data_IF_245502544493
#
_entry.id   IF_245502544493
#
_cell.length_a   1.000
_cell.length_b   1.000
_cell.length_c   1.000
_cell.angle_alpha   90.00
_cell.angle_beta   90.00
_cell.angle_gamma   90.00
#
_symmetry.space_group_name_H-M   'P 1'
#
loop_
_entity.id
_entity.type
_entity.pdbx_description
1 polymer ?
#
# COMPACT_ATOMS: atom_id res chain seq x y z
N UNK A 1 -5.37 11.39 -18.76
CA UNK A 1 -3.94 10.73 -18.71
C UNK A 1 -3.71 10.86 -17.17
N UNK A 2 -4.12 10.26 -16.42
CA UNK A 2 -3.95 10.25 -14.67
C UNK A 2 -4.69 9.09 -13.96
N UNK A 3 -4.70 8.56 -15.02
CA UNK A 3 -5.68 6.81 -14.31
C UNK A 3 -7.03 6.91 -14.28
N UNK A 4 -7.90 8.19 -14.24
CA UNK A 4 -8.81 8.71 -13.61
C UNK A 4 -10.29 8.19 -14.71
N UNK A 5 -9.65 7.69 -15.94
CA UNK A 5 -10.90 7.33 -17.14
C UNK A 5 -10.52 6.06 -17.38
N UNK A 6 -11.58 5.06 -17.53
CA UNK A 6 -11.72 4.05 -17.33
C UNK A 6 -12.13 3.11 -18.26
N UNK A 7 -12.55 3.15 -19.24
CA UNK A 7 -13.42 1.89 -20.25
C UNK A 7 -12.99 2.47 -21.47
N UNK A 8 -13.48 3.54 -22.10
CA UNK A 8 -13.72 4.26 -23.74
C UNK A 8 -12.30 4.59 -24.06
N UNK A 9 -10.75 4.97 -23.66
CA UNK A 9 -10.02 6.04 -23.75
C UNK A 9 -9.12 4.71 -24.91
N UNK A 10 -8.94 3.57 -24.34
CA UNK A 10 -8.27 2.30 -25.23
C UNK A 10 -8.24 2.72 -26.44
N UNK A 11 -9.68 2.33 -27.02
CA UNK A 11 -10.37 3.09 -28.37
C UNK A 11 -10.04 4.02 -29.26
N UNK A 12 -9.96 4.93 -28.18
CA UNK A 12 -9.60 6.02 -29.24
C UNK A 12 -8.23 6.04 -29.39
N UNK A 13 -6.86 5.95 -28.37
CA UNK A 13 -6.07 5.56 -28.45
C UNK A 13 -5.22 4.67 -30.02
N UNK A 14 -6.00 3.73 -30.31
CA UNK A 14 -6.09 3.18 -31.10
C UNK A 14 -5.85 3.52 -32.60
N UNK A 15 -6.65 4.25 -32.45
CA UNK A 15 -6.78 5.57 -33.82
C UNK A 15 -5.13 5.80 -34.22
N UNK A 16 -4.86 6.41 -35.42
CA UNK A 16 -3.51 7.24 -36.07
C UNK A 16 -3.64 8.48 -35.04
N UNK A 17 -4.95 8.97 -34.79
CA UNK A 17 -4.34 10.80 -34.50
C UNK A 17 -4.83 10.42 -32.87
N UNK A 18 -4.96 9.35 -32.07
CA UNK A 18 -4.86 9.34 -30.61
C UNK A 18 -3.33 9.24 -30.80
N UNK A 19 -2.84 8.39 -31.25
CA UNK A 19 -0.88 7.67 -31.21
C UNK A 19 -0.67 9.08 -30.93
N UNK A 20 -0.45 9.88 -32.12
CA UNK A 20 0.59 10.83 -32.52
C UNK A 20 -0.20 11.95 -31.09
N UNK A 21 -1.12 12.24 -30.76
CA UNK A 21 -1.98 13.05 -29.72
C UNK A 21 -1.00 12.37 -28.58
N UNK A 22 -1.37 11.57 -27.68
CA UNK A 22 -1.05 10.67 -26.88
C UNK A 22 1.24 10.60 -27.05
N UNK A 23 1.44 10.47 -28.06
CA UNK A 23 3.15 10.63 -28.07
C UNK A 23 3.35 11.96 -28.04
N UNK A 24 2.71 13.07 -28.26
CA UNK A 24 3.02 14.60 -28.14
C UNK A 24 2.80 14.76 -27.01
N UNK A 25 2.00 14.17 -25.82
CA UNK A 25 1.67 14.77 -24.44
C UNK A 25 2.57 14.14 -23.88
N UNK A 26 3.48 12.85 -23.90
CA UNK A 26 4.45 12.44 -23.57
C UNK A 26 5.79 12.63 -23.24
N UNK A 27 5.92 13.61 -25.43
CA UNK A 27 6.99 14.30 -25.58
C UNK A 27 6.87 15.76 -24.82
N UNK A 28 6.07 16.57 -24.65
CA UNK A 28 5.92 17.67 -24.24
C UNK A 28 6.10 17.41 -22.47
N UNK A 29 5.72 15.96 -21.51
CA UNK A 29 5.65 15.42 -20.45
C UNK A 29 7.27 15.57 -20.22
N UNK A 30 7.79 15.14 -20.95
CA UNK A 30 9.74 14.37 -20.56
C UNK A 30 10.66 15.63 -20.85
N UNK A 31 10.03 16.71 -22.01
CA UNK A 31 10.70 17.86 -21.50
C UNK A 31 10.92 18.78 -20.81
N UNK A 32 9.25 18.83 -20.10
CA UNK A 32 9.26 19.45 -18.97
C UNK A 32 10.09 18.88 -17.75
N UNK A 33 10.08 17.45 -17.69
CA UNK A 33 10.55 16.94 -16.37
C UNK A 33 12.57 17.27 -16.70
N UNK A 34 12.70 16.70 -18.20
CA UNK A 34 14.30 16.96 -18.31
C UNK A 34 14.64 16.92 -20.08
N UNK A 35 15.24 17.44 -19.92
CA UNK A 35 15.55 18.06 -21.87
C UNK A 35 16.23 16.84 -22.48
N UNK A 36 16.99 16.22 -21.70
CA UNK A 36 17.53 14.61 -22.45
C UNK A 36 16.69 13.43 -22.64
N UNK A 37 15.71 13.46 -21.42
CA UNK A 37 14.41 12.71 -22.53
C UNK A 37 13.69 12.98 -23.26
N UNK A 38 13.59 14.04 -23.92
CA UNK A 38 12.38 14.52 -25.00
C UNK A 38 13.55 13.75 -26.13
N UNK A 39 13.29 12.36 -26.07
CA UNK A 39 13.72 11.61 -27.12
C UNK A 39 12.67 11.25 -28.04
N UNK A 40 12.82 11.24 -29.78
CA UNK A 40 11.91 11.21 -30.29
C UNK A 40 12.46 9.49 -31.19
N UNK A 41 11.66 8.87 -30.55
CA UNK A 41 12.02 6.84 -30.99
C UNK A 41 11.88 7.37 -32.67
N UNK A 42 12.72 6.36 -33.15
CA UNK A 42 12.55 5.95 -34.51
C UNK A 42 11.52 5.59 -35.40
N UNK A 43 11.46 5.93 -36.47
CA UNK A 43 9.90 5.76 -37.19
C UNK A 43 9.43 4.43 -36.96
N UNK A 44 10.29 3.39 -37.11
CA UNK A 44 9.96 1.83 -36.74
C UNK A 44 9.88 1.20 -35.88
N UNK A 45 10.35 2.16 -34.27
CA UNK A 45 10.72 1.76 -32.81
C UNK A 45 9.51 1.17 -32.82
N UNK A 46 8.34 1.61 -32.74
CA UNK A 46 7.01 0.91 -32.24
C UNK A 46 6.65 -0.22 -33.16
N UNK A 47 6.89 -0.50 -34.42
CA UNK A 47 6.44 -1.34 -35.24
C UNK A 47 7.30 -2.95 -34.39
N UNK A 48 8.61 -2.46 -34.72
CA UNK A 48 9.29 -3.73 -34.60
C UNK A 48 9.45 -3.92 -32.70
N UNK A 49 9.27 -3.07 -31.97
CA UNK A 49 8.22 -3.47 -29.93
C UNK A 49 6.61 -4.14 -30.48
N UNK A 50 5.85 -3.75 -31.38
CA UNK A 50 4.95 -4.49 -31.03
C UNK A 50 5.22 -5.84 -32.07
N UNK A 51 5.96 -5.91 -32.85
CA UNK A 51 6.51 -7.69 -33.25
C UNK A 51 6.85 -8.32 -32.28
N UNK A 52 7.76 -7.74 -31.56
CA UNK A 52 8.75 -8.47 -30.50
C UNK A 52 8.08 -8.93 -29.75
N UNK A 53 6.77 -8.26 -29.22
CA UNK A 53 5.84 -8.50 -27.94
C UNK A 53 4.50 -9.75 -28.68
N UNK A 54 4.20 -9.20 -29.72
CA UNK A 54 3.43 -10.26 -30.18
C UNK A 54 4.44 -12.03 -30.40
N UNK A 55 5.55 -11.66 -30.06
CA UNK A 55 6.19 -12.85 -30.92
C UNK A 55 7.18 -13.91 -29.21
N UNK A 56 6.46 -12.93 -27.94
CA UNK A 56 6.60 -13.30 -27.09
C UNK A 56 5.53 -14.50 -26.22
N UNK A 57 6.10 -15.72 -25.91
CA UNK A 57 5.14 -16.88 -25.32
C UNK A 57 4.06 -15.52 -24.28
N UNK A 58 2.49 -15.72 -24.48
CA UNK A 58 2.39 -15.22 -23.60
C UNK A 58 2.35 -15.77 -21.99
N UNK A 59 3.30 -15.21 -21.23
CA UNK A 59 3.06 -15.26 -19.82
C UNK A 59 1.91 -14.84 -19.48
N UNK A 60 0.88 -16.18 -19.16
CA UNK A 60 -0.24 -16.16 -18.35
C UNK A 60 -0.05 -16.13 -17.34
N UNK A 61 0.27 -15.41 -16.38
CA UNK A 61 0.31 -14.92 -15.25
C UNK A 61 -1.53 -15.93 -14.93
N UNK A 62 -1.22 -16.98 -13.79
CA UNK A 62 -2.49 -17.89 -13.42
C UNK A 62 -3.57 -16.87 -12.76
N UNK A 63 -4.88 -16.74 -13.16
CA UNK A 63 -5.53 -15.35 -12.80
C UNK A 63 -5.49 -16.09 -10.95
N UNK A 64 -5.06 -15.25 -9.94
CA UNK A 64 -5.47 -15.31 -8.75
C UNK A 64 -6.15 -16.03 -8.51
N UNK A 65 -6.62 -17.18 -8.15
CA UNK A 65 -8.23 -17.58 -7.88
C UNK A 65 -8.33 -17.00 -6.37
N UNK A 66 -9.02 -15.65 -6.39
CA UNK A 66 -9.49 -14.70 -5.04
C UNK A 66 -10.92 -16.19 -4.41
N UNK A 67 -9.85 -16.85 -3.40
CA UNK A 67 -10.50 -18.22 -2.54
C UNK A 67 -11.54 -17.22 -1.95
N UNK A 68 -13.47 -17.74 -2.05
CA UNK A 68 -14.15 -17.44 -1.42
C UNK A 68 -14.44 -17.26 -0.12
N UNK A 69 -13.32 -18.34 0.50
CA UNK A 69 -13.15 -18.02 2.07
C UNK A 69 -12.70 -17.49 2.73
N UNK A 70 -12.09 -16.61 2.44
CA UNK A 70 -11.69 -14.90 2.54
C UNK A 70 -12.77 -13.81 2.68
N UNK A 71 -14.12 -14.06 2.26
CA UNK A 71 -15.13 -13.28 2.24
C UNK A 71 -16.30 -13.85 3.17
N UNK A 72 -16.25 -14.77 3.66
CA UNK A 72 -17.09 -15.72 5.16
C UNK A 72 -16.37 -15.40 6.21
N UNK A 73 -15.00 -15.32 6.09
CA UNK A 73 -14.56 -15.37 7.41
C UNK A 73 -14.93 -13.98 8.32
N UNK A 74 -15.14 -12.73 7.10
CA UNK A 74 -15.45 -11.37 7.49
C UNK A 74 -16.61 -11.69 8.96
N UNK A 75 -17.40 -12.05 8.00
CA UNK A 75 -18.83 -12.49 8.52
C UNK A 75 -18.59 -13.37 10.19
N UNK A 76 -18.51 -14.20 9.62
CA UNK A 76 -18.20 -15.15 11.46
C UNK A 76 -17.48 -14.37 12.18
N UNK A 77 -15.94 -13.86 11.67
CA UNK A 77 -15.28 -13.40 12.72
C UNK A 77 -15.87 -11.81 13.54
N UNK A 78 -16.70 -11.15 12.86
CA UNK A 78 -17.83 -10.15 13.16
C UNK A 78 -19.02 -10.55 14.18
N UNK A 79 -19.31 -11.39 13.89
CA UNK A 79 -20.15 -12.53 14.76
C UNK A 79 -19.17 -12.72 16.14
N UNK A 80 -18.58 -14.22 16.11
CA UNK A 80 -17.45 -14.30 17.27
C UNK A 80 -17.12 -12.71 17.97
N UNK A 81 -16.90 -11.90 17.09
CA UNK A 81 -16.19 -10.49 18.58
C UNK A 81 -17.61 -10.36 18.92
N UNK A 82 -18.77 -10.03 18.53
CA UNK A 82 -20.36 -9.61 19.29
C UNK A 82 -20.33 -10.48 20.13
N UNK A 83 -19.95 -11.76 20.24
CA UNK A 83 -20.65 -12.87 20.87
C UNK A 83 -19.85 -13.05 22.13
N UNK A 84 -18.32 -12.99 22.12
CA UNK A 84 -17.45 -12.28 22.94
C UNK A 84 -17.75 -11.20 24.32
N UNK A 85 -18.25 -10.52 23.40
CA UNK A 85 -18.48 -8.98 24.16
C UNK A 85 -19.72 -9.40 25.01
N UNK A 86 -20.51 -9.58 24.28
CA UNK A 86 -21.87 -10.02 24.99
C UNK A 86 -21.72 -10.80 26.39
N UNK A 87 -20.59 -12.27 25.78
CA UNK A 87 -20.07 -12.99 27.02
C UNK A 87 -19.68 -12.29 28.49
N UNK A 88 -18.91 -10.83 27.75
CA UNK A 88 -18.00 -10.40 29.06
C UNK A 88 -18.84 -9.63 29.30
N UNK A 89 -19.83 -8.66 28.74
CA UNK A 89 -20.71 -7.85 29.42
C UNK A 89 -22.24 -8.63 30.02
N UNK A 90 -22.50 -9.59 30.27
CA UNK A 90 -23.34 -10.83 30.91
C UNK A 90 -23.76 -10.11 32.49
N UNK A 91 -22.32 -10.36 33.35
CA UNK A 91 -22.44 -9.96 34.44
C UNK A 91 -22.65 -8.47 35.00
N UNK A 92 -22.26 -7.95 34.19
CA UNK A 92 -22.68 -6.48 34.19
C UNK A 92 -23.99 -5.89 34.12
N UNK A 93 -24.71 -6.32 32.74
CA UNK A 93 -26.44 -6.48 32.79
C UNK A 93 -26.99 -7.26 33.82
N UNK A 94 -26.90 -8.11 34.02
CA UNK A 94 -27.23 -9.15 35.07
C UNK A 94 -27.05 -8.26 36.57
N UNK A 95 -27.01 -6.78 36.82
CA UNK A 95 -26.81 -6.43 38.42
C UNK A 95 -25.63 -6.96 39.39
N UNK A 96 -24.88 -8.30 38.53
CA UNK A 96 -23.55 -8.47 39.89
C UNK A 96 -22.55 -7.99 39.49
N UNK A 97 -22.29 -6.82 40.65
CA UNK A 97 -21.04 -5.67 41.03
C UNK A 97 -19.79 -7.13 41.73
N UNK A 98 -18.90 -7.61 40.69
CA UNK A 98 -17.60 -8.36 41.58
C UNK A 98 -17.04 -7.34 41.71
N UNK A 99 -16.84 -7.52 43.62
CA UNK A 99 -16.31 -6.91 44.45
C UNK A 99 -14.83 -6.55 43.50
N UNK A 100 -14.49 -5.28 43.70
CA UNK A 100 -12.92 -4.82 43.23
C UNK A 100 -11.83 -5.36 44.21
N UNK A 101 -10.95 -6.27 43.53
CA UNK A 101 -9.84 -6.43 43.88
C UNK A 101 -9.08 -6.26 42.82
N UNK A 102 -8.45 -5.34 42.77
CA UNK A 102 -7.32 -5.22 41.68
C UNK A 102 -6.07 -5.87 41.82
N UNK A 103 -5.93 -6.82 41.73
CA UNK A 103 -4.82 -7.65 41.00
C UNK A 103 -3.86 -7.30 40.10
N UNK A 104 -2.86 -6.08 40.22
CA UNK A 104 -2.08 -5.57 39.03
C UNK A 104 -1.21 -6.78 38.66
N UNK A 105 -0.98 -7.55 37.75
CA UNK A 105 -0.61 -8.64 37.26
C UNK A 105 1.06 -8.46 36.21
N UNK A 106 1.44 -6.99 36.18
CA UNK A 106 2.23 -6.93 34.79
C UNK A 106 2.90 -5.88 34.96
N UNK A 107 3.95 -5.26 35.46
CA UNK A 107 4.56 -3.90 35.15
C UNK A 107 5.46 -4.67 33.98
N UNK A 108 5.47 -4.30 33.00
CA UNK A 108 6.17 -4.20 32.02
C UNK A 108 7.43 -2.92 31.75
N UNK A 109 7.85 -2.45 32.64
CA UNK A 109 9.13 -1.37 32.93
C UNK A 109 10.05 -1.43 32.73
N UNK A 110 10.34 -3.11 32.18
CA UNK A 110 11.73 -3.01 32.48
C UNK A 110 12.15 -4.05 31.09
N UNK A 111 11.30 -4.44 30.21
CA UNK A 111 11.92 -4.89 29.25
C UNK A 111 11.90 -3.91 27.39
N UNK A 112 11.91 -2.45 27.72
CA UNK A 112 11.77 -1.34 26.56
C UNK A 112 13.04 -0.92 26.44
N UNK A 113 13.50 -1.35 27.13
CA UNK A 113 15.29 -0.17 26.59
C UNK A 113 16.49 -1.21 25.84
N UNK A 114 16.27 -2.48 26.30
CA UNK A 114 16.87 -3.92 25.04
C UNK A 114 17.21 -3.36 23.85
N UNK A 115 15.22 -3.47 23.48
CA UNK A 115 14.90 -3.83 22.01
C UNK A 115 15.08 -2.34 21.61
N UNK A 116 14.73 -1.26 22.05
CA UNK A 116 15.54 0.19 21.58
C UNK A 116 16.79 0.60 21.17
N UNK A 117 17.55 0.09 21.55
CA UNK A 117 19.02 0.22 21.20
C UNK A 117 19.45 -0.46 20.30
N UNK A 118 19.18 -1.92 19.92
CA UNK A 118 19.05 -2.72 19.08
C UNK A 118 18.52 -2.07 17.40
N UNK A 119 17.07 -1.56 17.86
CA UNK A 119 16.61 -0.44 16.74
C UNK A 119 17.60 0.44 16.39
N UNK A 120 18.38 1.24 17.59
CA UNK A 120 18.74 2.20 17.02
C UNK A 120 19.81 1.65 16.29
N UNK A 121 20.85 1.07 16.46
CA UNK A 121 22.30 0.53 15.67
C UNK A 121 21.49 -0.22 14.35
N UNK A 122 20.14 -1.01 14.59
CA UNK A 122 19.91 -0.85 13.19
C UNK A 122 19.88 0.15 12.11
N UNK A 123 18.84 1.36 12.83
CA UNK A 123 18.72 2.41 11.71
C UNK A 123 20.24 3.45 11.14
N UNK A 124 21.16 2.95 12.52
CA UNK A 124 22.71 3.89 12.13
C UNK A 124 23.21 2.97 11.29
N UNK A 125 23.30 1.44 11.18
CA UNK A 125 23.60 1.36 9.81
C UNK A 125 23.10 1.40 8.32
N UNK A 126 21.66 1.24 8.94
CA UNK A 126 20.84 1.45 7.41
C UNK A 126 21.11 3.10 7.05
N UNK A 127 20.89 4.10 8.11
CA UNK A 127 21.56 6.09 7.38
C UNK A 127 23.31 5.50 7.13
N UNK A 128 23.84 5.15 7.50
CA UNK A 128 25.50 5.11 6.37
C UNK A 128 25.42 4.51 5.10
N UNK A 129 24.19 3.49 4.93
CA UNK A 129 23.98 2.50 3.74
C UNK A 129 23.37 3.46 2.61
N UNK A 130 22.30 4.01 2.93
CA UNK A 130 21.54 4.73 2.33
C UNK A 130 21.58 6.51 2.41
N UNK A 131 22.16 6.87 2.97
CA UNK A 131 22.35 8.52 2.50
C UNK A 131 21.64 9.26 3.58
N UNK A 132 22.32 10.34 3.39
CA UNK A 132 21.52 11.40 5.30
C UNK A 132 20.31 11.40 5.10
N UNK A 133 19.22 11.32 3.65
CA UNK A 133 17.92 12.00 3.61
C UNK A 133 17.15 10.67 4.34
N UNK A 134 17.37 9.09 4.35
CA UNK A 134 16.63 8.19 4.41
C UNK A 134 15.47 8.01 6.09
N UNK A 135 15.43 8.60 6.78
CA UNK A 135 15.11 7.98 7.84
C UNK A 135 14.29 9.72 8.88
N UNK A 136 13.58 10.40 8.61
CA UNK A 136 13.11 11.91 9.47
C UNK A 136 12.39 10.87 10.62
N UNK A 137 12.93 10.97 11.99
CA UNK A 137 11.55 10.62 13.14
C UNK A 137 10.93 11.72 13.51
N UNK A 138 9.39 11.96 13.30
CA UNK A 138 8.26 12.70 13.09
C UNK A 138 7.36 12.21 14.71
N UNK A 139 7.38 12.94 15.23
CA UNK A 139 6.83 12.92 16.28
C UNK A 139 4.73 13.26 16.25
N UNK A 140 4.41 12.69 16.21
CA UNK A 140 3.10 13.00 16.76
C UNK A 140 2.87 13.60 17.92
N UNK A 141 2.01 14.86 18.67
CA UNK A 141 1.74 15.01 19.76
C UNK A 141 0.11 14.81 19.40
N UNK A 142 -0.84 14.26 20.22
CA UNK A 142 -2.07 14.05 19.60
C UNK A 142 -2.39 14.71 20.89
N UNK A 143 -3.04 15.95 20.35
CA UNK A 143 -3.74 17.08 20.59
C UNK A 143 -4.42 16.72 22.17
N UNK A 144 -4.24 17.53 23.27
CA UNK A 144 -4.64 17.68 25.00
C UNK A 144 -5.91 18.52 24.50
N UNK A 145 -6.93 18.27 23.44
CA UNK A 145 -8.21 18.76 23.55
C UNK A 145 -8.72 18.82 25.19
N UNK A 146 -8.72 19.89 25.78
CA UNK A 146 -9.64 19.88 26.87
C UNK A 146 -9.91 21.60 26.87
#
# INVERSE_FOLDING_TARGET
MDGEETDDILSGLLTREGRQTWDTYHLIGDALRNTDLALTPSANFHARLSRALDAELPIVAAPRRRSPLRLGLSGLAVAAAVATVAWVAQPYLAGGSPGTETRVLADASLSGSADTSGLSDYLEAHRQMAGPSAVRQVSFDVGAGR
#
